data_IF_831316331251
#
_entry.id   IF_831316331251
#
_cell.length_a   1.000
_cell.length_b   1.000
_cell.length_c   1.000
_cell.angle_alpha   90.00
_cell.angle_beta   90.00
_cell.angle_gamma   90.00
#
_symmetry.space_group_name_H-M   'P 1'
#
loop_
_entity.id
_entity.type
_entity.pdbx_description
1 polymer ?
#
# COMPACT_ATOMS: atom_id res chain seq x y z
N UNK A 1 -32.75 46.71 -53.92
CA UNK A 1 -32.53 46.84 -55.61
C UNK A 1 -31.80 45.27 -55.54
N UNK A 2 -33.14 44.40 -56.21
CA UNK A 2 -33.10 43.46 -57.38
C UNK A 2 -32.12 42.53 -57.56
N UNK A 3 -32.81 41.32 -57.53
CA UNK A 3 -33.55 40.39 -58.20
C UNK A 3 -33.04 39.27 -59.66
N UNK A 4 -33.71 38.17 -59.57
CA UNK A 4 -33.75 37.62 -60.70
C UNK A 4 -32.79 36.36 -60.69
N UNK A 5 -33.32 34.66 -60.68
CA UNK A 5 -34.31 33.93 -60.69
C UNK A 5 -34.12 33.29 -62.51
N UNK A 6 -34.45 32.44 -62.51
CA UNK A 6 -35.06 31.54 -63.49
C UNK A 6 -33.47 30.53 -63.98
N UNK A 7 -34.35 28.98 -63.40
CA UNK A 7 -34.96 27.98 -63.52
C UNK A 7 -34.40 26.95 -64.65
N UNK A 8 -35.07 25.11 -64.48
CA UNK A 8 -34.50 24.25 -65.09
C UNK A 8 -35.17 24.39 -65.99
N UNK A 9 -35.00 23.53 -67.35
CA UNK A 9 -36.22 22.32 -67.45
C UNK A 9 -35.24 20.86 -67.53
N UNK A 10 -35.16 19.87 -67.07
CA UNK A 10 -35.82 18.41 -67.41
C UNK A 10 -35.64 17.81 -68.66
N UNK A 11 -35.14 16.60 -68.70
CA UNK A 11 -35.31 15.08 -69.61
C UNK A 11 -34.51 13.98 -69.50
N UNK A 12 -34.93 12.99 -68.87
CA UNK A 12 -35.99 12.22 -69.18
C UNK A 12 -35.91 11.01 -70.26
N UNK A 13 -34.89 9.85 -69.86
CA UNK A 13 -35.45 8.83 -70.76
C UNK A 13 -35.19 7.24 -70.01
N UNK A 14 -36.10 6.17 -70.14
CA UNK A 14 -35.71 4.58 -69.86
C UNK A 14 -35.05 4.11 -70.61
N UNK A 15 -34.23 3.33 -70.37
CA UNK A 15 -34.59 1.73 -70.86
C UNK A 15 -33.72 0.43 -70.34
N UNK A 16 -34.24 -0.48 -70.05
CA UNK A 16 -34.04 -1.70 -69.39
C UNK A 16 -32.83 -2.88 -69.36
N UNK A 17 -33.06 -3.65 -68.45
CA UNK A 17 -33.06 -4.74 -68.20
C UNK A 17 -31.56 -5.70 -69.05
N UNK A 18 -30.56 -6.42 -67.71
CA UNK A 18 -30.27 -7.56 -68.14
C UNK A 18 -29.49 -7.78 -66.57
N UNK A 19 -30.14 -8.75 -65.46
CA UNK A 19 -29.46 -9.47 -64.74
C UNK A 19 -28.38 -10.64 -65.85
N UNK A 20 -27.37 -10.87 -64.82
CA UNK A 20 -27.74 -12.08 -64.89
C UNK A 20 -26.61 -12.68 -63.51
N UNK A 21 -27.46 -13.65 -62.44
CA UNK A 21 -26.84 -14.46 -61.57
C UNK A 21 -25.44 -14.37 -60.93
N UNK A 22 -25.53 -14.95 -59.55
CA UNK A 22 -25.50 -15.40 -58.71
C UNK A 22 -23.33 -15.11 -58.15
N UNK A 23 -23.15 -14.46 -57.04
CA UNK A 23 -22.10 -14.79 -55.85
C UNK A 23 -22.70 -14.27 -54.85
N UNK A 24 -23.10 -15.29 -53.66
CA UNK A 24 -22.92 -14.86 -51.93
C UNK A 24 -21.99 -14.82 -51.84
N UNK A 25 -22.21 -13.26 -51.23
CA UNK A 25 -21.46 -12.30 -50.00
C UNK A 25 -20.81 -13.57 -48.95
N UNK A 26 -19.72 -14.41 -48.80
CA UNK A 26 -19.17 -14.68 -47.74
C UNK A 26 -19.38 -13.68 -46.38
N UNK A 27 -20.50 -14.24 -45.72
CA UNK A 27 -20.59 -13.18 -44.28
C UNK A 27 -19.37 -13.23 -43.17
N UNK A 28 -18.74 -11.68 -43.27
CA UNK A 28 -18.35 -11.68 -42.49
C UNK A 28 -18.30 -11.33 -40.98
N UNK A 29 -17.42 -12.21 -40.41
CA UNK A 29 -17.56 -12.44 -38.81
C UNK A 29 -17.49 -10.99 -38.01
N UNK A 30 -18.71 -10.31 -38.45
CA UNK A 30 -18.45 -9.29 -37.58
C UNK A 30 -17.92 -9.62 -35.73
N UNK A 31 -16.86 -9.54 -35.35
CA UNK A 31 -15.92 -9.20 -34.33
C UNK A 31 -16.55 -8.20 -33.59
N UNK A 32 -18.10 -8.22 -32.93
CA UNK A 32 -18.22 -7.56 -31.79
C UNK A 32 -17.87 -7.54 -30.50
N UNK A 33 -16.90 -6.96 -30.43
CA UNK A 33 -16.14 -6.85 -28.96
C UNK A 33 -16.93 -6.32 -28.41
N UNK A 34 -17.55 -6.66 -27.37
CA UNK A 34 -18.24 -5.94 -26.36
C UNK A 34 -17.72 -4.85 -25.31
N UNK A 35 -16.94 -3.86 -25.84
CA UNK A 35 -16.90 -2.51 -25.01
C UNK A 35 -17.66 -2.42 -23.62
N UNK A 36 -17.49 -3.50 -22.26
CA UNK A 36 -18.04 -3.66 -21.36
C UNK A 36 -17.96 -2.39 -20.64
N UNK A 37 -18.73 -1.14 -20.59
CA UNK A 37 -19.16 -0.19 -19.33
C UNK A 37 -20.75 -0.34 -19.40
N UNK A 38 -20.66 -1.82 -18.51
CA UNK A 38 -21.84 -1.81 -17.84
C UNK A 38 -21.07 -1.01 -16.18
N UNK A 39 -22.11 0.57 -16.01
CA UNK A 39 -22.18 1.08 -14.88
C UNK A 39 -22.21 0.57 -13.67
N UNK A 40 -20.58 0.25 -13.58
CA UNK A 40 -20.46 -0.48 -11.67
C UNK A 40 -21.22 0.27 -10.76
N UNK A 41 -22.16 0.16 -10.22
CA UNK A 41 -23.19 0.19 -9.15
C UNK A 41 -22.49 1.81 -7.91
N UNK A 42 -22.46 2.88 -8.40
CA UNK A 42 -21.73 3.72 -7.46
C UNK A 42 -22.39 3.59 -6.43
N UNK A 43 -22.98 3.03 -5.95
CA UNK A 43 -23.52 2.84 -4.27
C UNK A 43 -23.21 1.91 -3.52
N UNK A 44 -21.98 0.98 -4.22
CA UNK A 44 -21.22 0.13 -3.37
C UNK A 44 -20.42 0.70 -2.35
N UNK A 45 -19.74 1.21 -0.88
CA UNK A 45 -18.91 1.67 -0.88
C UNK A 45 -17.45 0.59 -0.81
N UNK A 46 -16.54 1.08 -1.42
CA UNK A 46 -15.54 0.43 -1.30
C UNK A 46 -15.13 -0.09 0.22
N UNK A 47 -14.37 -1.46 -0.25
CA UNK A 47 -13.76 -1.74 1.37
C UNK A 47 -12.57 -0.78 1.71
N UNK A 48 -12.54 -0.89 3.18
CA UNK A 48 -11.18 -0.13 3.89
C UNK A 48 -10.25 -0.15 2.82
N UNK A 49 -9.30 -1.30 2.74
CA UNK A 49 -8.08 -1.41 2.22
C UNK A 49 -8.13 -1.00 0.30
N UNK A 50 -9.32 -1.47 -0.13
CA UNK A 50 -9.34 -1.03 -1.55
C UNK A 50 -9.25 0.79 -2.07
N UNK A 51 -10.41 1.31 -0.81
CA UNK A 51 -10.26 3.05 -0.38
C UNK A 51 -8.92 3.34 -0.31
N UNK A 52 -7.83 3.08 -0.04
CA UNK A 52 -6.32 3.11 0.27
C UNK A 52 -5.50 3.51 -0.70
N UNK A 53 -4.94 4.65 -1.09
CA UNK A 53 -4.20 5.21 -1.34
C UNK A 53 -2.52 4.39 -1.55
N UNK A 54 -2.35 2.99 -1.98
CA UNK A 54 -1.36 2.50 -1.52
C UNK A 54 -0.36 2.47 -2.63
N UNK A 55 0.68 2.61 -2.71
CA UNK A 55 2.11 2.24 -3.78
C UNK A 55 2.71 1.01 -3.30
N UNK A 56 2.95 0.20 -4.65
CA UNK A 56 4.29 -0.75 -4.07
C UNK A 56 5.71 -0.51 -4.33
N UNK A 57 6.33 -0.40 -3.45
CA UNK A 57 7.78 -0.14 -3.23
C UNK A 57 8.42 -1.58 -3.01
N UNK A 58 9.48 -1.85 -4.00
CA UNK A 58 9.56 -3.34 -3.99
C UNK A 58 9.59 -4.21 -3.32
N UNK A 59 8.09 -4.90 -3.63
CA UNK A 59 7.33 -5.90 -2.83
C UNK A 59 6.60 -5.28 -1.55
N UNK A 60 6.64 -3.97 -0.92
CA UNK A 60 5.71 -3.54 -0.02
C UNK A 60 4.62 -2.69 -0.30
N UNK A 61 3.58 -2.58 0.57
CA UNK A 61 2.82 -1.40 0.12
C UNK A 61 3.47 -0.58 1.48
N UNK A 62 3.29 1.07 0.46
CA UNK A 62 3.21 2.18 1.18
C UNK A 62 2.13 3.36 1.25
N UNK A 63 1.55 3.76 1.81
CA UNK A 63 0.58 4.29 1.64
C UNK A 63 1.07 6.31 1.35
N UNK A 64 0.57 6.77 0.28
CA UNK A 64 0.80 7.62 -0.09
C UNK A 64 0.30 9.35 1.15
N UNK A 65 0.43 9.39 1.90
CA UNK A 65 0.01 10.25 3.59
C UNK A 65 0.60 10.74 4.15
N UNK A 66 0.05 12.02 4.35
CA UNK A 66 1.45 12.80 5.75
C UNK A 66 0.21 12.51 6.82
N UNK A 67 1.63 12.85 7.64
CA UNK A 67 1.74 12.62 9.04
C UNK A 67 0.14 12.91 9.83
N UNK A 68 -0.64 14.21 9.09
CA UNK A 68 -1.76 14.62 9.74
C UNK A 68 -2.40 14.01 9.41
N UNK A 69 -2.30 13.19 8.22
CA UNK A 69 -3.94 12.31 7.91
C UNK A 69 -3.77 11.11 8.76
N UNK A 70 -2.19 9.85 8.81
CA UNK A 70 -1.95 9.13 9.69
C UNK A 70 -2.90 9.79 10.71
N UNK A 71 -2.82 10.95 11.68
CA UNK A 71 -3.27 10.94 13.02
C UNK A 71 -4.54 11.05 13.13
N UNK A 72 -5.22 11.76 12.13
CA UNK A 72 -6.84 11.87 11.66
C UNK A 72 -6.97 10.47 11.97
N UNK A 73 -6.94 9.75 11.00
CA UNK A 73 -7.16 8.19 11.03
C UNK A 73 -6.80 7.52 12.23
N UNK A 74 -5.96 7.83 13.20
CA UNK A 74 -5.31 6.69 14.15
C UNK A 74 -7.03 7.50 15.27
N UNK A 75 -7.01 8.83 15.68
CA UNK A 75 -8.24 9.63 16.35
C UNK A 75 -9.62 8.38 16.11
N UNK A 76 -10.01 8.32 15.05
CA UNK A 76 -11.27 7.98 14.16
C UNK A 76 -11.49 6.36 14.62
N UNK A 77 -9.73 5.84 14.26
CA UNK A 77 -10.08 4.05 15.04
C UNK A 77 -10.51 4.36 16.19
N UNK A 78 -9.54 5.36 16.95
CA UNK A 78 -9.95 5.04 18.91
C UNK A 78 -11.06 5.09 19.01
N UNK A 79 -11.83 6.38 18.75
CA UNK A 79 -13.24 6.90 18.75
C UNK A 79 -14.46 5.96 18.44
N UNK A 80 -14.31 4.78 17.52
CA UNK A 80 -14.64 3.78 16.70
C UNK A 80 -14.40 2.70 17.62
N UNK A 81 -13.00 2.53 18.50
CA UNK A 81 -12.47 1.16 18.85
C UNK A 81 -12.23 -0.25 17.71
N UNK A 82 -12.00 0.41 16.47
CA UNK A 82 -11.63 0.05 15.31
C UNK A 82 -10.46 -0.68 14.97
N UNK A 83 -10.26 -1.46 14.85
CA UNK A 83 -8.37 -2.25 14.98
C UNK A 83 -7.84 -1.03 13.63
N UNK A 84 -6.71 -0.96 14.14
CA UNK A 84 -5.90 -0.53 13.22
C UNK A 84 -3.99 -0.90 13.29
N UNK A 85 -4.04 -1.64 12.59
CA UNK A 85 -2.26 -2.18 12.74
C UNK A 85 -1.33 -1.24 11.79
N UNK A 86 -0.52 -0.79 12.42
CA UNK A 86 0.60 0.42 11.94
C UNK A 86 1.65 -0.40 11.74
N UNK A 87 2.16 -0.09 10.58
CA UNK A 87 3.81 -0.89 10.01
C UNK A 87 4.14 0.98 9.63
N UNK A 88 5.48 0.95 9.94
CA UNK A 88 6.10 2.46 9.49
C UNK A 88 7.46 1.53 8.47
N UNK A 89 6.92 1.25 7.40
CA UNK A 89 8.22 0.82 6.57
C UNK A 89 8.99 1.87 5.96
N UNK A 90 10.63 1.22 6.38
CA UNK A 90 12.05 1.93 6.40
C UNK A 90 12.84 0.85 5.52
N UNK A 91 13.85 1.45 5.19
CA UNK A 91 15.15 0.27 4.63
C UNK A 91 15.34 -0.69 4.94
N UNK A 92 14.90 -0.96 6.70
CA UNK A 92 15.44 -2.43 7.31
C UNK A 92 13.99 -3.33 6.79
N UNK A 93 12.81 -2.81 7.22
CA UNK A 93 11.27 -3.34 6.70
C UNK A 93 11.87 -4.00 5.13
N UNK A 94 12.12 -2.93 4.42
CA UNK A 94 11.87 -3.26 2.67
C UNK A 94 13.27 -4.33 3.02
N UNK A 95 14.07 -4.66 3.42
CA UNK A 95 15.55 -5.68 3.38
C UNK A 95 14.78 -6.90 4.35
N UNK A 96 13.99 -6.57 5.03
CA UNK A 96 13.80 -7.89 6.00
C UNK A 96 12.73 -7.90 4.88
N UNK A 97 11.74 -7.60 4.24
CA UNK A 97 10.47 -8.18 3.10
C UNK A 97 10.80 -9.11 2.13
N UNK A 98 12.67 -8.85 1.29
CA UNK A 98 13.15 -9.53 0.60
C UNK A 98 13.41 -11.08 0.89
N UNK A 99 13.97 -11.13 2.33
CA UNK A 99 13.99 -12.65 2.76
C UNK A 99 13.78 -13.06 2.99
N UNK A 100 12.39 -12.42 4.14
CA UNK A 100 11.43 -13.57 5.34
C UNK A 100 9.97 -12.75 4.77
N UNK A 101 9.60 -14.16 4.39
CA UNK A 101 7.97 -13.82 3.56
C UNK A 101 7.60 -13.78 4.73
N UNK A 102 7.29 -13.81 5.91
CA UNK A 102 6.51 -14.26 7.32
C UNK A 102 6.57 -12.41 7.66
N UNK A 103 8.11 -12.39 7.68
CA UNK A 103 7.54 -10.51 7.76
C UNK A 103 7.03 -9.75 7.01
N UNK A 104 7.32 -10.11 5.17
CA UNK A 104 6.71 -9.46 4.44
C UNK A 104 5.39 -9.46 4.96
N UNK A 105 4.63 -10.55 4.80
CA UNK A 105 3.36 -10.40 5.19
C UNK A 105 2.95 -10.24 6.47
N UNK A 106 3.38 -9.78 7.49
CA UNK A 106 3.09 -8.99 8.78
C UNK A 106 2.93 -7.31 7.63
N UNK A 107 4.08 -6.78 7.27
CA UNK A 107 3.74 -5.69 6.56
C UNK A 107 2.37 -5.43 5.22
N UNK A 108 2.43 -6.10 4.65
CA UNK A 108 1.03 -6.61 3.56
C UNK A 108 -0.38 -6.20 4.39
N UNK A 109 -0.39 -7.22 5.75
CA UNK A 109 -1.63 -7.50 6.81
C UNK A 109 -1.74 -5.92 7.57
N UNK A 110 -1.08 -5.11 6.91
CA UNK A 110 -0.90 -3.48 8.30
C UNK A 110 -2.16 -2.80 7.59
N UNK A 111 -3.00 -2.52 8.42
CA UNK A 111 -3.90 -1.76 8.12
C UNK A 111 -3.55 -0.17 7.62
N UNK A 112 -2.09 0.73 7.75
CA UNK A 112 -1.37 1.82 7.30
C UNK A 112 -0.25 1.39 7.53
N UNK A 113 0.26 1.93 6.07
CA UNK A 113 1.83 1.91 5.97
C UNK A 113 2.29 3.18 5.54
N UNK A 114 2.74 4.22 6.82
CA UNK A 114 3.10 5.82 6.73
C UNK A 114 4.76 5.12 5.73
N UNK A 115 5.28 5.89 4.73
CA UNK A 115 6.56 5.98 5.14
C UNK A 115 7.56 6.24 5.66
N UNK A 116 8.87 5.53 6.41
CA UNK A 116 9.57 5.96 7.51
C UNK A 116 10.95 6.01 7.00
N UNK A 117 11.77 7.15 6.94
CA UNK A 117 13.42 7.50 6.47
C UNK A 117 13.61 7.64 5.28
N UNK A 118 14.53 8.36 5.19
CA UNK A 118 14.95 8.62 3.73
C UNK A 118 15.04 7.98 2.75
N UNK A 119 15.37 7.00 2.51
CA UNK A 119 16.05 6.14 1.20
C UNK A 119 14.40 5.73 1.11
N UNK A 120 12.78 5.49 1.66
CA UNK A 120 12.06 5.03 1.11
C UNK A 120 11.40 6.10 -0.21
N UNK A 121 11.86 7.54 0.59
CA UNK A 121 11.27 8.73 0.15
C UNK A 121 12.42 8.90 -1.56
N UNK A 122 13.90 8.19 -1.12
CA UNK A 122 14.96 8.62 -2.37
C UNK A 122 13.65 7.47 -3.40
N UNK A 123 13.51 6.58 -3.03
CA UNK A 123 13.50 5.02 -4.28
C UNK A 123 11.87 5.56 -4.62
N UNK A 124 10.89 6.66 -3.88
CA UNK A 124 9.69 6.59 -4.34
C UNK A 124 9.99 8.00 -5.91
N UNK A 125 10.49 9.04 -5.39
CA UNK A 125 11.27 10.19 -5.95
C UNK A 125 11.55 9.82 -7.14
N UNK A 126 12.35 8.74 -6.86
CA UNK A 126 13.39 8.03 -8.59
C UNK A 126 12.27 7.69 -9.59
N UNK A 127 11.31 6.86 -9.03
CA UNK A 127 10.38 6.41 -9.80
C UNK A 127 9.46 6.68 -10.04
N UNK A 128 9.16 7.83 -9.73
CA UNK A 128 8.09 9.00 -9.69
C UNK A 128 6.88 9.11 -9.08
N UNK A 129 6.54 8.65 -7.76
CA UNK A 129 5.73 8.01 -7.33
C UNK A 129 5.57 9.46 -6.26
N UNK A 130 4.33 10.11 -6.23
CA UNK A 130 3.74 11.44 -5.54
C UNK A 130 3.96 11.00 -3.50
N UNK A 131 4.85 10.21 -3.01
CA UNK A 131 5.14 10.01 -1.98
C UNK A 131 6.40 10.91 -1.30
N UNK A 132 6.33 11.89 -0.75
CA UNK A 132 7.15 13.01 -0.83
C UNK A 132 7.68 13.50 0.59
N UNK A 133 7.00 12.89 1.52
CA UNK A 133 7.34 13.14 3.10
C UNK A 133 7.26 11.72 3.88
N UNK A 134 8.28 11.74 4.86
CA UNK A 134 8.15 10.89 5.52
C UNK A 134 7.26 10.86 7.01
N UNK A 135 6.58 9.92 7.64
CA UNK A 135 5.95 9.95 8.86
C UNK A 135 6.63 8.95 9.59
N UNK A 136 7.49 9.12 10.33
CA UNK A 136 8.34 8.12 11.31
C UNK A 136 7.27 7.73 12.60
N UNK A 137 7.79 6.78 13.47
CA UNK A 137 6.77 6.31 14.35
C UNK A 137 7.05 7.76 15.44
N UNK A 138 8.47 8.03 15.44
CA UNK A 138 8.96 9.41 16.67
C UNK A 138 7.96 10.65 16.13
N UNK A 139 8.41 11.23 15.08
CA UNK A 139 7.48 12.00 14.47
C UNK A 139 5.94 11.77 14.94
N UNK A 140 5.44 10.99 14.59
CA UNK A 140 3.81 10.39 15.10
C UNK A 140 3.20 10.78 16.50
N UNK A 141 4.54 9.74 17.34
CA UNK A 141 4.41 10.00 18.56
C UNK A 141 4.53 11.98 19.34
N UNK A 142 5.47 12.61 18.40
CA UNK A 142 5.85 13.98 18.48
C UNK A 142 4.43 14.69 18.39
N UNK A 143 3.94 14.33 17.33
CA UNK A 143 2.88 14.77 16.95
C UNK A 143 1.63 14.81 17.68
N UNK A 144 1.55 13.27 18.39
CA UNK A 144 0.37 13.74 19.04
C UNK A 144 0.35 13.71 20.66
N UNK A 145 1.29 13.93 20.93
CA UNK A 145 1.94 14.50 21.82
C UNK A 145 1.89 16.57 22.18
N UNK A 146 1.81 16.82 21.35
CA UNK A 146 2.23 18.52 20.91
C UNK A 146 0.55 19.03 20.07
N UNK A 147 -0.36 18.15 20.47
CA UNK A 147 -1.65 18.78 19.89
C UNK A 147 -2.57 19.61 20.65
N UNK A 148 -3.01 20.32 19.51
CA UNK A 148 -4.07 21.70 20.65
C UNK A 148 -5.35 20.84 21.41
N UNK A 149 -5.95 21.93 22.16
CA UNK A 149 -6.59 21.52 22.86
C UNK A 149 -8.03 21.28 22.20
N UNK A 150 -8.67 20.53 22.38
CA UNK A 150 -10.05 20.21 21.95
C UNK A 150 -9.98 18.76 20.92
N UNK A 151 -8.58 17.35 21.47
CA UNK A 151 -8.94 16.40 20.68
C UNK A 151 -8.80 15.69 21.26
N UNK A 152 -9.66 14.64 21.09
CA UNK A 152 -9.62 13.19 21.81
C UNK A 152 -7.93 12.94 22.45
N UNK A 153 -8.40 12.57 23.99
CA UNK A 153 -7.14 12.16 24.33
C UNK A 153 -6.81 11.00 24.26
N UNK A 154 -5.68 10.44 23.73
CA UNK A 154 -5.14 8.71 23.39
C UNK A 154 -4.67 8.59 24.44
N UNK A 155 -4.85 7.01 24.40
CA UNK A 155 -4.34 6.28 26.10
C UNK A 155 -3.33 5.56 25.34
N UNK A 156 -1.75 5.38 26.15
CA UNK A 156 -1.07 4.24 25.75
C UNK A 156 -0.96 3.54 26.51
N UNK A 157 -0.26 2.44 25.75
CA UNK A 157 0.57 1.14 26.47
C UNK A 157 1.61 1.15 25.80
N UNK A 158 3.00 1.06 26.42
CA UNK A 158 3.87 0.86 25.85
C UNK A 158 4.47 -0.37 26.48
N UNK A 159 5.11 -1.03 25.60
CA UNK A 159 5.39 -2.59 25.43
C UNK A 159 6.67 -2.85 24.99
N UNK A 160 7.90 -3.38 25.62
CA UNK A 160 9.45 -3.56 25.13
C UNK A 160 9.99 -2.27 25.48
N UNK A 161 11.08 -2.40 24.71
CA UNK A 161 12.50 -1.44 25.13
C UNK A 161 13.56 -2.28 25.65
N UNK A 162 14.60 -1.74 25.81
CA UNK A 162 15.33 -1.98 27.49
C UNK A 162 15.00 -1.54 28.60
N UNK A 163 15.53 -2.50 29.84
CA UNK A 163 14.89 -2.49 30.84
C UNK A 163 14.96 -1.32 31.50
N UNK A 164 13.54 -0.86 32.15
CA UNK A 164 12.94 0.24 32.33
C UNK A 164 13.20 1.79 31.36
N UNK A 165 13.09 1.37 29.79
CA UNK A 165 12.78 2.27 28.81
C UNK A 165 11.53 2.69 28.90
N UNK A 166 10.57 1.28 28.77
CA UNK A 166 8.94 1.86 28.78
C UNK A 166 8.60 2.68 29.96
N UNK A 167 8.75 2.24 31.51
CA UNK A 167 8.70 2.81 32.50
C UNK A 167 9.15 4.51 32.16
N UNK A 168 10.30 4.68 31.82
CA UNK A 168 11.16 6.39 32.32
C UNK A 168 10.48 6.84 30.87
N UNK A 169 9.80 6.70 29.49
CA UNK A 169 8.73 6.83 28.65
C UNK A 169 7.39 7.01 29.02
N UNK A 170 7.41 6.44 29.89
CA UNK A 170 5.56 6.54 30.37
C UNK A 170 5.39 7.77 31.13
N UNK A 171 6.39 8.08 32.71
CA UNK A 171 6.81 9.14 33.39
C UNK A 171 7.08 10.25 32.66
N UNK A 172 7.98 10.31 31.06
CA UNK A 172 7.83 11.42 30.32
C UNK A 172 6.66 11.92 29.33
N UNK A 173 5.84 11.16 29.23
CA UNK A 173 4.39 11.24 28.54
C UNK A 173 3.36 11.87 29.10
N UNK A 174 3.73 11.55 30.93
CA UNK A 174 2.63 11.64 32.22
C UNK A 174 3.07 13.11 33.19
N UNK A 175 3.97 13.53 32.91
CA UNK A 175 5.39 14.83 33.19
C UNK A 175 4.51 16.01 32.58
N UNK A 176 3.93 15.49 31.36
CA UNK A 176 3.67 16.67 30.52
C UNK A 176 2.25 17.03 30.68
N UNK A 177 1.58 17.55 30.55
CA UNK A 177 0.33 18.03 30.21
C UNK A 177 -0.53 17.74 28.65
N UNK A 178 0.13 17.23 28.32
CA UNK A 178 0.09 16.27 26.60
C UNK A 178 -1.37 15.46 26.33
N UNK A 179 -1.74 15.75 25.47
CA UNK A 179 -3.15 14.66 24.77
C UNK A 179 -3.14 13.47 24.85
N UNK A 180 -1.58 13.33 25.08
CA UNK A 180 -1.02 11.55 25.45
C UNK A 180 -0.93 11.35 26.91
N UNK A 181 -1.74 10.32 27.18
CA UNK A 181 -1.53 9.67 28.92
C UNK A 181 -0.96 8.29 28.62
N UNK A 182 -0.18 7.94 29.43
CA UNK A 182 0.73 6.57 29.45
C UNK A 182 -0.20 5.91 30.96
N UNK A 183 -0.95 4.85 30.13
CA UNK A 183 -2.13 4.40 31.21
C UNK A 183 -1.39 2.85 31.55
N UNK A 184 -0.35 2.67 31.44
CA UNK A 184 0.42 1.11 31.18
C UNK A 184 1.72 1.08 30.20
N UNK A 185 3.03 0.51 31.08
CA UNK A 185 3.74 0.29 30.67
C UNK A 185 4.57 -1.14 31.09
N UNK A 186 5.13 -1.86 30.50
CA UNK A 186 5.62 -3.27 30.50
C UNK A 186 6.91 -3.75 29.69
N UNK A 187 8.04 -3.68 30.04
CA UNK A 187 9.24 -4.66 29.48
C UNK A 187 8.92 -6.23 30.07
N UNK A 188 8.77 -7.11 28.66
CA UNK A 188 8.58 -8.28 29.00
C UNK A 188 9.84 -9.01 28.43
N UNK A 189 10.92 -8.67 29.14
CA UNK A 189 12.45 -8.97 29.39
C UNK A 189 12.48 -9.35 27.84
N UNK A 190 13.43 -10.36 27.81
CA UNK A 190 14.38 -11.13 26.30
C UNK A 190 13.16 -12.78 26.44
N UNK A 191 13.21 -12.58 25.02
CA UNK A 191 12.42 -13.91 24.94
C UNK A 191 12.19 -13.99 23.06
N UNK A 192 11.59 -15.40 22.92
CA UNK A 192 11.43 -14.95 21.38
C UNK A 192 10.05 -14.70 21.35
N UNK A 193 9.32 -14.65 20.27
CA UNK A 193 7.89 -14.37 19.99
C UNK A 193 6.90 -14.95 20.75
N UNK A 194 7.23 -16.30 21.18
CA UNK A 194 6.01 -16.91 21.45
C UNK A 194 6.20 -17.13 22.86
N UNK A 195 7.22 -16.71 23.57
CA UNK A 195 7.27 -16.60 24.68
C UNK A 195 7.18 -15.19 25.12
N UNK A 196 7.21 -13.92 24.32
CA UNK A 196 6.34 -13.27 24.47
C UNK A 196 4.97 -12.68 24.26
N UNK A 197 4.41 -14.09 24.10
CA UNK A 197 3.12 -14.12 23.41
C UNK A 197 2.09 -15.10 24.69
N UNK A 198 2.54 -15.46 25.63
CA UNK A 198 1.85 -15.61 26.94
C UNK A 198 1.00 -15.13 27.47
N UNK A 199 -0.20 -15.97 27.83
CA UNK A 199 -1.48 -15.13 28.02
C UNK A 199 -1.57 -14.71 29.02
N UNK A 200 -0.55 -14.52 29.91
CA UNK A 200 -0.01 -13.84 31.02
C UNK A 200 -0.02 -12.00 30.72
N UNK A 201 0.70 -12.20 29.93
CA UNK A 201 1.42 -11.06 29.41
C UNK A 201 0.35 -10.32 28.26
N UNK A 202 -0.84 -10.91 27.46
CA UNK A 202 -1.70 -10.19 26.52
C UNK A 202 -2.80 -10.21 27.68
N UNK A 203 -3.61 -10.55 28.64
CA UNK A 203 -4.11 -10.37 29.40
C UNK A 203 -3.94 -9.20 30.26
N UNK A 204 -2.36 -8.78 30.57
CA UNK A 204 -2.37 -7.47 31.16
C UNK A 204 -2.47 -6.38 30.00
N UNK A 205 -1.93 -6.76 28.87
CA UNK A 205 -1.96 -5.59 27.73
C UNK A 205 -3.30 -5.06 27.56
N UNK A 206 -4.21 -6.53 27.64
CA UNK A 206 -5.49 -5.92 27.48
C UNK A 206 -6.55 -5.61 28.34
N UNK A 207 -5.87 -5.38 29.54
CA UNK A 207 -7.19 -5.08 30.78
C UNK A 207 -6.54 -3.90 31.11
N UNK A 208 -5.72 -2.80 30.41
CA UNK A 208 -5.26 -1.88 30.73
C UNK A 208 -6.43 -0.89 29.52
N UNK A 209 -7.20 -1.37 28.77
CA UNK A 209 -8.09 -0.78 28.13
C UNK A 209 -7.27 0.76 26.99
N UNK A 210 -6.53 0.46 27.06
CA UNK A 210 -5.74 1.62 26.43
C UNK A 210 -5.85 2.08 25.22
N UNK A 211 -6.03 3.02 24.40
CA UNK A 211 -6.26 3.52 22.83
C UNK A 211 -5.32 2.53 22.06
N UNK A 212 -3.98 2.81 21.97
CA UNK A 212 -2.77 2.64 21.45
C UNK A 212 -1.16 2.01 22.34
N UNK A 213 -1.55 0.70 21.66
CA UNK A 213 -0.48 -0.13 22.33
C UNK A 213 0.70 0.25 21.26
N UNK A 214 2.05 1.04 21.82
CA UNK A 214 2.87 0.78 21.32
C UNK A 214 4.11 0.17 21.63
N UNK A 215 4.73 -0.81 20.63
CA UNK A 215 5.84 -2.27 20.82
C UNK A 215 7.01 -1.70 20.30
N UNK A 216 8.01 -2.04 21.35
CA UNK A 216 9.47 -1.78 20.92
C UNK A 216 9.95 -3.04 21.11
N UNK A 217 10.39 -3.66 20.34
CA UNK A 217 10.85 -5.15 20.33
C UNK A 217 11.91 -5.22 19.34
N UNK A 218 12.33 -4.58 18.85
CA UNK A 218 13.03 -4.51 17.33
C UNK A 218 12.15 -4.96 16.25
N UNK A 219 12.63 -4.03 15.16
CA UNK A 219 12.10 -4.45 13.86
C UNK A 219 11.31 -5.67 13.43
N UNK A 220 11.97 -6.54 13.12
CA UNK A 220 11.53 -7.98 12.78
C UNK A 220 10.92 -8.59 14.04
N UNK A 221 11.16 -8.58 15.30
CA UNK A 221 10.24 -9.35 16.73
C UNK A 221 9.10 -8.62 16.67
N UNK A 222 9.03 -7.17 16.80
CA UNK A 222 7.85 -6.72 17.02
C UNK A 222 7.06 -6.35 15.81
N UNK A 223 7.45 -6.60 14.91
CA UNK A 223 6.17 -6.50 13.64
C UNK A 223 5.67 -7.89 13.91
N UNK A 224 6.12 -8.94 14.40
CA UNK A 224 5.97 -10.61 14.32
C UNK A 224 5.04 -11.01 15.47
N UNK A 225 5.43 -9.98 16.61
CA UNK A 225 4.34 -10.08 17.84
C UNK A 225 3.27 -9.12 17.38
N UNK A 226 3.34 -8.57 17.22
CA UNK A 226 2.22 -7.54 16.52
C UNK A 226 1.39 -8.32 15.80
N UNK A 227 1.76 -9.15 14.48
CA UNK A 227 0.86 -10.18 13.69
C UNK A 227 0.35 -11.47 14.33
N UNK A 228 1.40 -12.19 15.00
CA UNK A 228 1.09 -13.20 15.96
C UNK A 228 -0.52 -13.40 16.69
N UNK A 229 -0.27 -11.51 17.51
CA UNK A 229 -1.25 -11.57 18.77
C UNK A 229 -2.44 -10.45 17.80
N UNK A 230 -2.32 -10.09 16.89
CA UNK A 230 -3.33 -9.39 16.51
C UNK A 230 -4.81 -9.67 16.61
N UNK A 231 -5.42 -10.89 16.65
CA UNK A 231 -7.10 -11.37 16.66
C UNK A 231 -7.03 -11.58 18.11
N UNK A 232 -5.96 -11.71 19.26
CA UNK A 232 -5.89 -11.58 20.81
C UNK A 232 -5.90 -10.42 21.40
N UNK A 233 -5.11 -9.38 20.74
CA UNK A 233 -5.31 -8.01 21.48
C UNK A 233 -6.70 -7.69 21.18
N UNK A 234 -7.40 -6.60 21.88
CA UNK A 234 -8.44 -6.04 21.95
C UNK A 234 -8.10 -4.04 21.94
N UNK A 235 -6.80 -4.05 22.56
CA UNK A 235 -6.20 -2.16 22.04
C UNK A 235 -6.85 -2.40 20.27
N UNK A 236 -7.19 -0.96 20.17
CA UNK A 236 -7.73 -0.84 18.26
C UNK A 236 -6.39 -0.02 18.09
N UNK A 237 -5.70 0.63 18.06
CA UNK A 237 -4.65 1.18 17.61
C UNK A 237 -3.39 0.15 18.10
N UNK A 238 -2.74 -0.36 17.36
CA UNK A 238 -1.50 -0.97 17.67
C UNK A 238 -0.18 -0.91 16.40
N UNK A 239 0.73 -0.22 16.79
CA UNK A 239 2.03 0.19 16.30
C UNK A 239 3.60 -0.68 16.73
N UNK A 240 4.05 -0.68 15.84
CA UNK A 240 5.76 -1.26 15.98
C UNK A 240 6.42 0.17 15.72
N UNK A 241 6.61 1.16 17.13
CA UNK A 241 7.43 2.41 16.31
C UNK A 241 8.82 1.94 16.61
N UNK A 242 9.94 0.80 17.28
CA UNK A 242 10.95 0.97 16.88
C UNK A 242 11.48 1.56 18.13
N UNK A 243 12.42 2.70 17.85
CA UNK A 243 13.44 3.46 18.83
C UNK A 243 12.50 4.48 19.36
N UNK A 244 11.53 4.44 18.55
CA UNK A 244 10.30 6.06 19.25
C UNK A 244 10.36 5.87 20.58
N UNK A 245 10.25 4.67 21.28
CA UNK A 245 10.32 4.91 22.98
C UNK A 245 11.76 5.39 23.46
N UNK A 246 13.03 4.89 22.94
CA UNK A 246 14.15 5.21 23.56
C UNK A 246 14.35 6.76 23.99
N UNK A 247 13.86 7.31 22.36
CA UNK A 247 13.69 8.84 22.01
C UNK A 247 12.88 9.53 23.02
N UNK A 248 11.40 9.14 23.33
CA UNK A 248 10.72 9.75 24.64
C UNK A 248 11.48 9.48 26.56
N UNK A 249 11.79 8.19 26.28
CA UNK A 249 12.26 7.87 27.45
C UNK A 249 14.14 8.84 27.32
N UNK A 250 14.39 9.21 26.69
CA UNK A 250 15.35 10.19 27.39
C UNK A 250 17.09 9.21 27.33
N UNK A 251 17.05 8.11 26.81
CA UNK A 251 17.51 7.10 26.66
C UNK A 251 18.74 7.30 25.32
N UNK A 252 17.65 7.66 24.26
CA UNK A 252 18.61 8.28 22.92
C UNK A 252 18.43 9.43 23.30
N UNK A 253 19.72 9.99 22.51
CA UNK A 253 19.08 11.45 22.00
C UNK A 253 18.91 11.71 20.53
N UNK A 254 17.07 12.10 19.68
CA UNK A 254 17.25 11.93 18.57
C UNK A 254 18.13 13.24 17.67
N UNK A 255 18.27 13.08 16.38
CA UNK A 255 19.21 14.05 15.60
C UNK A 255 18.76 15.34 15.45
N UNK A 256 19.06 16.28 15.87
CA UNK A 256 18.65 17.76 15.51
C UNK A 256 17.89 17.77 14.43
N UNK A 257 16.82 18.41 14.71
CA UNK A 257 15.85 18.98 12.91
C UNK A 257 16.56 19.31 11.19
N UNK A 258 17.87 19.75 11.49
CA UNK A 258 18.54 19.88 10.56
C UNK A 258 19.37 18.59 10.12
N UNK A 259 19.78 17.80 10.76
CA UNK A 259 20.05 16.45 10.59
C UNK A 259 19.26 15.40 9.69
N UNK A 260 17.66 15.80 10.63
CA UNK A 260 16.58 14.77 10.23
C UNK A 260 16.10 15.56 8.74
N UNK A 261 15.92 16.68 8.48
CA UNK A 261 15.48 17.01 7.45
C UNK A 261 16.39 17.08 6.06
N UNK A 262 17.56 16.32 6.43
CA UNK A 262 18.81 16.35 5.32
C UNK A 262 18.74 14.66 5.39
N UNK A 263 18.08 14.26 5.62
CA UNK A 263 17.64 12.48 6.03
C UNK A 263 19.39 11.45 6.38
N UNK A 264 20.36 12.36 7.38
CA UNK A 264 20.94 11.56 7.65
C UNK A 264 20.77 11.45 9.04
N UNK A 265 19.71 11.03 9.65
CA UNK A 265 19.50 10.68 10.72
C UNK A 265 20.01 9.29 10.92
N UNK A 266 20.37 8.45 10.12
CA UNK A 266 20.73 7.20 10.43
C UNK A 266 22.16 7.32 10.62
N UNK A 267 22.83 8.33 10.64
CA UNK A 267 24.21 8.69 10.82
C UNK A 267 24.15 9.21 11.85
N UNK A 268 23.49 10.07 12.39
CA UNK A 268 23.07 9.92 13.94
C UNK A 268 23.44 9.14 14.84
N UNK A 269 21.89 8.06 14.18
CA UNK A 269 22.09 6.80 15.19
C UNK A 269 23.10 6.05 15.35
N UNK A 270 24.07 5.54 14.14
CA UNK A 270 25.28 5.27 14.11
C UNK A 270 26.15 6.05 15.21
N UNK A 271 26.25 6.73 15.29
CA UNK A 271 26.63 7.82 16.62
C UNK A 271 26.39 7.12 17.64
N UNK A 272 25.24 7.32 18.09
CA UNK A 272 23.97 6.89 19.44
C UNK A 272 24.37 5.27 19.30
N UNK A 273 24.59 4.72 18.52
CA UNK A 273 24.66 3.20 19.04
C UNK A 273 25.44 2.74 18.12
N UNK A 274 26.74 2.74 18.37
CA UNK A 274 27.66 2.07 17.62
C UNK A 274 27.24 0.16 17.01
N UNK A 275 27.02 -0.27 17.63
CA UNK A 275 26.36 -1.75 17.35
C UNK A 275 25.31 -1.98 15.50
N UNK A 276 25.09 -0.46 15.75
CA UNK A 276 23.88 -0.77 14.97
C UNK A 276 24.87 -0.74 13.46
N UNK A 277 26.09 0.26 12.77
CA UNK A 277 26.91 0.41 12.12
C UNK A 277 26.95 -0.45 11.09
N UNK A 278 27.14 -2.22 11.69
CA UNK A 278 27.01 -3.38 10.68
C UNK A 278 26.09 -3.46 10.15
N UNK A 279 24.82 -2.90 10.60
CA UNK A 279 23.23 -3.18 10.07
C UNK A 279 22.77 -2.20 8.82
N UNK A 280 23.61 -1.08 9.30
CA UNK A 280 23.24 -0.04 8.39
C UNK A 280 24.20 0.25 7.24
N UNK A 281 25.35 -1.01 7.17
CA UNK A 281 26.25 -0.99 6.09
C UNK A 281 25.43 -2.10 5.42
N UNK A 282 25.22 -3.12 5.96
CA UNK A 282 24.25 -4.63 5.17
C UNK A 282 23.38 -3.48 4.24
N UNK A 283 22.76 -3.18 5.22
CA UNK A 283 21.18 -2.56 4.58
C UNK A 283 21.58 -1.46 3.05
N UNK A 284 22.91 -0.52 4.21
CA UNK A 284 23.18 0.35 2.67
C UNK A 284 23.09 -0.59 1.12
N UNK A 285 24.21 -1.62 1.71
CA UNK A 285 24.71 -2.40 0.67
C UNK A 285 23.72 -2.94 -0.19
N UNK A 286 22.83 -3.57 0.18
CA UNK A 286 21.04 -3.88 -0.38
C UNK A 286 20.79 -3.14 -1.24
N UNK A 287 20.70 -1.94 -0.40
CA UNK A 287 19.85 -0.96 -1.40
C UNK A 287 20.62 -0.24 -2.71
N UNK A 288 22.10 -0.19 -2.13
CA UNK A 288 23.20 -0.17 -3.47
C UNK A 288 22.62 -1.02 -4.86
N UNK A 289 22.30 -1.92 -4.30
CA UNK A 289 22.33 -2.88 -4.94
C UNK A 289 21.04 -2.73 -6.09
N UNK A 290 19.78 -2.67 -5.00
CA UNK A 290 18.19 -2.48 -5.75
C UNK A 290 18.13 -1.05 -6.48
N UNK A 291 18.93 -0.18 -6.01
CA UNK A 291 19.23 0.93 -6.88
C UNK A 291 19.44 0.22 -8.56
N UNK A 292 20.48 -0.09 -8.45
CA UNK A 292 20.94 -0.03 -9.67
C UNK A 292 20.42 -1.50 -10.16
N UNK A 293 19.75 -2.49 -10.07
CA UNK A 293 19.38 -3.88 -10.38
C UNK A 293 17.04 -3.49 -10.66
N UNK A 294 16.67 -2.97 -9.90
CA UNK A 294 15.39 -2.54 -9.87
C UNK A 294 15.06 -1.23 -9.89
N UNK A 295 15.32 0.10 -9.25
CA UNK A 295 14.86 0.89 -9.09
C UNK A 295 15.55 1.89 -10.85
N UNK A 296 16.56 1.83 -10.95
CA UNK A 296 16.72 2.57 -11.92
C UNK A 296 15.95 2.04 -13.36
N UNK A 297 16.15 0.54 -13.32
CA UNK A 297 15.47 0.03 -14.48
C UNK A 297 13.84 0.65 -15.02
N UNK A 298 13.41 0.25 -13.49
CA UNK A 298 11.96 0.84 -13.23
C UNK A 298 11.65 2.17 -13.57
N UNK A 299 12.36 3.40 -12.75
CA UNK A 299 12.90 4.89 -13.14
C UNK A 299 12.64 4.67 -14.95
N UNK A 300 13.48 4.05 -15.36
CA UNK A 300 13.39 4.62 -16.91
C UNK A 300 12.80 3.79 -17.57
N UNK A 301 12.41 2.91 -17.23
CA UNK A 301 10.68 2.22 -17.88
C UNK A 301 9.38 3.08 -17.51
N UNK A 302 9.07 3.74 -15.85
CA UNK A 302 8.63 4.42 -16.15
C UNK A 302 8.73 6.21 -17.11
N UNK A 303 9.57 6.87 -17.18
CA UNK A 303 10.25 7.79 -18.05
C UNK A 303 9.40 7.21 -19.57
N UNK A 304 9.81 6.51 -19.75
CA UNK A 304 9.66 5.69 -21.19
C UNK A 304 8.29 5.87 -21.52
N UNK A 305 7.52 5.16 -20.78
CA UNK A 305 6.00 4.99 -20.62
C UNK A 305 5.66 6.52 -20.52
N UNK A 306 6.33 7.36 -19.93
CA UNK A 306 5.69 8.44 -19.35
C UNK A 306 5.76 9.80 -20.82
N UNK A 307 6.71 9.49 -21.44
CA UNK A 307 6.94 9.71 -22.84
C UNK A 307 6.30 9.81 -24.27
N UNK A 308 5.81 7.88 -23.91
CA UNK A 308 5.04 7.48 -24.92
C UNK A 308 3.11 7.62 -24.69
N UNK A 309 3.15 8.12 -23.49
CA UNK A 309 1.37 8.74 -23.43
C UNK A 309 1.07 10.17 -23.89
N UNK A 310 2.15 11.21 -23.70
CA UNK A 310 2.21 12.15 -24.64
C UNK A 310 1.66 12.36 -25.94
N UNK A 311 1.96 10.65 -26.56
CA UNK A 311 1.88 10.79 -27.79
C UNK A 311 0.68 9.87 -28.32
N UNK A 312 0.17 8.62 -27.26
CA UNK A 312 -1.01 8.08 -27.46
C UNK A 312 -1.65 7.89 -25.85
N UNK A 313 -3.28 7.98 -26.03
CA UNK A 313 -3.84 7.82 -24.53
C UNK A 313 -3.48 6.27 -24.46
N UNK A 314 -3.52 5.91 -23.34
CA UNK A 314 -3.24 4.38 -22.82
C UNK A 314 -4.69 3.80 -22.20
N UNK A 315 -5.07 3.24 -22.70
CA UNK A 315 -6.39 2.77 -22.22
C UNK A 315 -6.34 1.76 -21.14
N UNK A 316 -6.81 0.91 -20.67
CA UNK A 316 -7.22 -0.59 -19.69
C UNK A 316 -8.47 -1.17 -19.85
N UNK A 317 -8.58 -1.95 -20.82
CA UNK A 317 -9.54 -2.97 -20.80
C UNK A 317 -9.91 -3.50 -19.57
N UNK A 318 -10.85 -4.19 -18.84
CA UNK A 318 -10.81 -5.33 -18.11
C UNK A 318 -12.28 -5.87 -18.33
N UNK A 319 -12.29 -6.83 -18.53
CA UNK A 319 -13.35 -7.38 -18.81
C UNK A 319 -13.43 -8.93 -18.17
N UNK A 320 -14.94 -9.27 -18.20
CA UNK A 320 -15.46 -10.33 -16.96
C UNK A 320 -15.09 -11.61 -17.80
N UNK A 321 -13.99 -12.76 -18.22
CA UNK A 321 -14.21 -13.84 -19.12
C UNK A 321 -14.93 -15.07 -18.78
N UNK A 322 -15.06 -15.40 -17.34
CA UNK A 322 -15.57 -16.30 -16.78
C UNK A 322 -16.00 -16.64 -15.16
N UNK A 323 -16.71 -16.96 -14.93
CA UNK A 323 -17.32 -16.89 -13.28
C UNK A 323 -18.00 -18.36 -13.39
N UNK A 324 -17.93 -19.09 -12.53
CA UNK A 324 -18.00 -20.34 -12.24
C UNK A 324 -17.94 -20.40 -10.09
N UNK A 325 -19.13 -21.60 -9.92
CA UNK A 325 -19.00 -21.26 -8.34
C UNK A 325 -18.04 -20.83 -7.00
N UNK A 326 -16.52 -21.24 -8.03
CA UNK A 326 -15.39 -20.90 -7.10
C UNK A 326 -14.61 -20.12 -7.24
N UNK A 327 -14.91 -19.40 -8.82
CA UNK A 327 -13.60 -18.42 -9.10
C UNK A 327 -14.82 -17.56 -10.06
N UNK A 328 -14.13 -16.67 -10.21
CA UNK A 328 -14.24 -15.13 -11.19
C UNK A 328 -12.98 -15.11 -12.15
N UNK A 329 -13.15 -14.95 -13.29
CA UNK A 329 -12.12 -14.75 -14.02
C UNK A 329 -11.90 -13.29 -15.12
N UNK A 330 -11.24 -12.30 -14.34
CA UNK A 330 -11.30 -11.09 -15.17
C UNK A 330 -10.21 -11.24 -16.51
N UNK A 331 -10.14 -10.44 -17.57
CA UNK A 331 -8.66 -10.38 -18.49
C UNK A 331 -8.69 -8.56 -18.29
N UNK A 332 -7.38 -8.21 -18.24
CA UNK A 332 -6.47 -6.93 -18.06
C UNK A 332 -5.89 -6.90 -19.57
N UNK A 333 -6.75 -6.13 -20.23
CA UNK A 333 -5.77 -5.40 -21.76
C UNK A 333 -5.37 -4.69 -21.83
N UNK A 334 -4.15 -4.02 -22.03
CA UNK A 334 -3.40 -2.77 -22.40
C UNK A 334 -2.50 -2.30 -21.02
N UNK A 335 -2.56 -1.28 -20.45
CA UNK A 335 -2.05 -0.45 -19.40
C UNK A 335 -2.47 -0.50 -18.31
N UNK A 336 -2.01 -1.23 -17.25
CA UNK A 336 -2.86 -1.02 -15.93
C UNK A 336 -1.73 -0.15 -15.30
N UNK A 337 -2.60 1.26 -15.09
CA UNK A 337 -1.82 2.60 -14.67
C UNK A 337 -2.83 2.94 -13.53
N UNK A 338 -2.31 3.93 -12.75
CA UNK A 338 -2.92 4.71 -11.71
C UNK A 338 -4.31 5.37 -12.03
N UNK A 339 -4.02 5.81 -13.34
CA UNK A 339 -5.55 6.49 -13.57
C UNK A 339 -6.62 5.15 -13.49
N UNK A 340 -6.12 4.20 -13.78
CA UNK A 340 -7.26 3.32 -14.14
C UNK A 340 -7.98 2.25 -12.44
N UNK A 341 -7.18 2.43 -11.84
CA UNK A 341 -6.99 1.90 -10.09
C UNK A 341 -8.35 2.24 -9.85
N UNK A 342 -9.07 3.53 -9.90
CA UNK A 342 -10.48 3.66 -9.09
C UNK A 342 -11.50 3.24 -10.00
N UNK A 343 -11.48 2.45 -11.78
CA UNK A 343 -12.26 1.62 -11.55
C UNK A 343 -11.71 0.10 -11.41
N UNK A 344 -10.83 -0.17 -11.45
CA UNK A 344 -10.69 -1.00 -10.93
C UNK A 344 -10.63 -1.26 -9.93
N UNK A 345 -10.50 -0.80 -9.10
CA UNK A 345 -11.44 -1.04 -7.17
C UNK A 345 -12.71 -1.46 -7.27
N UNK A 346 -13.62 -0.42 -7.51
CA UNK A 346 -14.58 -0.56 -7.79
C UNK A 346 -15.26 -2.27 -8.32
N UNK A 347 -14.46 -2.55 -9.92
CA UNK A 347 -14.93 -3.59 -10.35
C UNK A 347 -14.48 -4.91 -9.64
N UNK A 348 -13.82 -5.00 -8.52
CA UNK A 348 -12.99 -5.73 -7.94
C UNK A 348 -13.47 -5.81 -6.57
N UNK A 349 -14.20 -4.32 -6.24
CA UNK A 349 -15.34 -4.91 -5.07
C UNK A 349 -16.63 -5.54 -5.03
N UNK A 350 -16.77 -5.07 -6.21
CA UNK A 350 -17.60 -6.04 -6.71
C UNK A 350 -17.90 -7.72 -6.42
N UNK A 351 -17.07 -8.03 -7.18
CA UNK A 351 -16.16 -9.62 -6.78
C UNK A 351 -16.15 -9.75 -5.74
N UNK A 352 -15.50 -8.93 -4.76
CA UNK A 352 -15.31 -9.43 -3.08
C UNK A 352 -16.38 -9.69 -2.25
N UNK A 353 -17.33 -8.99 -2.90
CA UNK A 353 -18.95 -9.56 -1.98
C UNK A 353 -19.25 -10.75 -2.20
N UNK A 354 -19.02 -11.99 -4.06
CA UNK A 354 -19.09 -13.30 -3.75
C UNK A 354 -18.57 -13.88 -3.01
N UNK A 355 -17.24 -13.29 -2.47
CA UNK A 355 -16.09 -14.69 -1.29
C UNK A 355 -15.44 -15.77 -2.26
N UNK A 356 -15.38 -15.64 -3.58
CA UNK A 356 -14.96 -16.46 -4.63
C UNK A 356 -13.79 -16.11 -5.03
N UNK A 357 -12.81 -16.68 -5.15
CA UNK A 357 -10.90 -16.55 -6.01
C UNK A 357 -11.67 -15.62 -6.84
N UNK A 358 -10.28 -14.67 -7.61
CA UNK A 358 -10.39 -14.24 -8.27
C UNK A 358 -9.06 -14.21 -9.09
N UNK A 359 -9.20 -14.61 -10.42
CA UNK A 359 -8.50 -15.08 -11.12
C UNK A 359 -8.04 -14.12 -12.37
N UNK A 360 -7.29 -13.30 -12.22
CA UNK A 360 -6.31 -12.13 -13.56
C UNK A 360 -5.41 -12.89 -14.29
N UNK A 361 -6.47 -12.56 -15.87
CA UNK A 361 -5.55 -12.92 -16.59
C UNK A 361 -4.39 -11.69 -17.60
N UNK A 362 -3.52 -11.88 -17.18
CA UNK A 362 -2.28 -11.15 -17.87
C UNK A 362 -1.73 -10.82 -19.22
N UNK A 363 -2.89 -11.84 -20.14
CA UNK A 363 -1.94 -12.42 -21.12
C UNK A 363 -2.27 -11.39 -22.23
N UNK A 364 -2.75 -9.96 -21.84
CA UNK A 364 -3.07 -9.15 -23.01
C UNK A 364 -2.58 -8.00 -22.15
N UNK A 365 -1.92 -7.72 -20.94
CA UNK A 365 -1.31 -6.90 -20.18
C UNK A 365 -0.40 -6.79 -20.81
N UNK A 366 0.19 -5.29 -20.70
CA UNK A 366 1.02 -4.71 -21.53
C UNK A 366 2.42 -4.44 -20.26
N UNK A 367 1.88 -3.59 -19.50
CA UNK A 367 2.51 -2.57 -18.36
C UNK A 367 1.19 -2.81 -17.13
N UNK A 368 2.15 -2.93 -15.46
CA UNK A 368 1.50 -2.50 -14.51
C UNK A 368 2.39 -1.63 -13.70
N UNK A 369 1.78 -0.48 -13.33
CA UNK A 369 2.19 0.50 -12.47
C UNK A 369 2.54 -0.05 -11.04
N UNK A 370 3.55 1.11 -10.50
CA UNK A 370 3.36 0.77 -8.42
C UNK A 370 1.75 1.13 -7.88
N UNK A 371 1.57 2.05 -8.22
CA UNK A 371 -0.07 2.15 -7.78
C UNK A 371 -1.09 0.77 -8.07
N UNK A 372 -1.11 0.57 -9.28
CA UNK A 372 -1.85 -0.57 -9.44
C UNK A 372 -1.30 -1.55 -8.73
N UNK A 373 -0.02 -2.18 -8.85
CA UNK A 373 0.30 -3.03 -7.91
C UNK A 373 0.14 -3.18 -6.59
N UNK A 374 0.20 -1.60 -6.28
CA UNK A 374 -0.55 -1.17 -4.53
C UNK A 374 -1.93 -1.45 -4.58
N UNK A 375 -2.65 -0.95 -5.15
CA UNK A 375 -3.90 -1.89 -5.60
C UNK A 375 -4.54 -3.68 -5.14
N UNK A 376 -3.60 -4.23 -6.03
CA UNK A 376 -3.58 -6.02 -6.59
C UNK A 376 -2.80 -6.30 -4.59
N UNK A 377 -2.37 -5.64 -3.99
CA UNK A 377 -1.27 -6.09 -2.95
C UNK A 377 -3.03 -5.70 -1.91
N UNK A 378 -3.43 -4.77 -1.79
CA UNK A 378 -5.09 -4.25 -0.93
C UNK A 378 -5.98 -5.50 -1.48
N UNK A 379 -6.51 -5.88 -2.55
CA UNK A 379 -7.05 -6.63 -3.07
C UNK A 379 -6.80 -7.76 -2.73
N UNK A 380 -5.65 -8.15 -2.73
CA UNK A 380 -4.73 -9.73 -1.89
C UNK A 380 -4.82 -9.81 -0.37
N UNK A 381 -5.02 -8.69 0.30
CA UNK A 381 -5.06 -8.39 1.56
C UNK A 381 -6.90 -8.62 1.83
N UNK A 382 -7.76 -8.53 1.23
CA UNK A 382 -9.04 -7.82 1.71
C UNK A 382 -9.82 -9.58 1.20
N UNK A 383 -8.98 -10.59 0.31
CA UNK A 383 -9.38 -11.84 0.27
C UNK A 383 -8.81 -12.67 0.81
N UNK A 384 -7.60 -12.47 0.69
CA UNK A 384 -7.02 -13.67 2.26
C UNK A 384 -7.92 -13.70 3.56
N UNK A 385 -8.11 -12.20 4.27
CA UNK A 385 -9.64 -12.07 5.07
C UNK A 385 -10.29 -13.17 4.86
N UNK A 386 -10.80 -12.74 3.66
CA UNK A 386 -12.49 -13.67 3.23
C UNK A 386 -12.24 -15.42 2.84
N UNK A 387 -10.86 -15.60 3.14
CA UNK A 387 -10.21 -17.13 2.65
C UNK A 387 -10.60 -16.93 1.41
N UNK A 388 -10.12 -16.51 0.66
CA UNK A 388 -10.24 -16.49 -0.95
C UNK A 388 -8.76 -16.07 -1.26
N UNK A 389 -8.67 -16.03 -2.87
CA UNK A 389 -7.36 -16.32 -3.25
C UNK A 389 -7.26 -15.38 -4.50
N UNK A 390 -6.20 -14.87 -4.61
CA UNK A 390 -5.71 -13.50 -5.70
C UNK A 390 -4.98 -14.49 -6.52
N UNK A 391 -5.03 -14.74 -8.12
CA UNK A 391 -4.42 -15.96 -8.82
C UNK A 391 -4.20 -14.97 -10.09
N UNK A 392 -3.03 -15.43 -10.85
CA UNK A 392 -2.69 -14.57 -11.71
C UNK A 392 -2.64 -16.18 -13.21
N UNK A 393 -2.99 -15.96 -14.38
CA UNK A 393 -2.59 -16.62 -15.34
C UNK A 393 -2.00 -15.75 -16.49
N UNK A 394 -2.23 -16.15 -17.58
CA UNK A 394 -1.13 -15.48 -18.98
C UNK A 394 0.16 -14.22 -18.84
N UNK A 395 0.60 -14.99 -17.81
CA UNK A 395 1.96 -14.43 -17.26
C UNK A 395 3.04 -14.25 -18.65
N UNK A 396 3.20 -13.16 -19.61
CA UNK A 396 4.18 -13.22 -20.64
C UNK A 396 5.57 -12.49 -20.24
N UNK A 397 6.70 -13.18 -20.53
CA UNK A 397 8.41 -12.68 -19.72
C UNK A 397 8.21 -11.09 -19.76
N UNK A 398 7.26 -10.58 -20.55
CA UNK A 398 7.35 -8.69 -20.71
C UNK A 398 6.67 -8.32 -18.31
N UNK A 399 5.72 -8.98 -18.42
CA UNK A 399 4.86 -8.87 -17.75
C UNK A 399 5.85 -9.32 -16.11
N UNK A 400 6.41 -10.75 -16.54
CA UNK A 400 7.48 -11.29 -15.38
C UNK A 400 8.21 -10.22 -15.47
N UNK A 401 8.62 -9.62 -15.79
CA UNK A 401 10.06 -8.91 -15.73
C UNK A 401 9.68 -7.46 -14.52
N UNK A 402 8.40 -7.16 -14.97
CA UNK A 402 7.57 -6.39 -14.21
C UNK A 402 7.44 -6.55 -13.11
N UNK A 403 7.03 -7.59 -12.38
CA UNK A 403 6.60 -7.85 -11.30
C UNK A 403 8.14 -8.16 -10.57
N UNK A 404 9.08 -8.40 -11.40
CA UNK A 404 10.50 -8.85 -10.92
C UNK A 404 11.19 -7.80 -10.31
N UNK A 405 11.05 -6.45 -12.12
CA UNK A 405 11.64 -5.25 -10.88
C UNK A 405 10.86 -4.55 -9.97
N UNK A 406 8.94 -4.77 -9.72
CA UNK A 406 8.98 -4.36 -7.98
C UNK A 406 8.97 -5.15 -7.55
N UNK A 407 9.61 -6.51 -7.71
CA UNK A 407 9.95 -7.66 -6.35
C UNK A 407 8.72 -7.81 -5.52
N UNK A 408 7.43 -8.19 -6.49
CA UNK A 408 6.24 -8.78 -6.29
C UNK A 408 5.84 -10.08 -7.00
N UNK A 409 7.09 -10.91 -6.96
CA UNK A 409 6.89 -12.56 -7.83
C UNK A 409 6.83 -13.05 -6.75
N UNK A 410 6.52 -13.01 -6.07
CA UNK A 410 5.60 -13.80 -4.41
C UNK A 410 4.40 -13.72 -4.58
N UNK A 411 3.83 -12.98 -5.62
CA UNK A 411 2.36 -12.88 -5.70
C UNK A 411 1.88 -13.97 -6.81
N UNK A 412 2.71 -14.46 -7.84
CA UNK A 412 2.65 -15.24 -8.74
C UNK A 412 2.42 -16.95 -8.17
#
# INVERSE_FOLDING_TARGET
MSSLDIAQPSGGFDRHNLLPAGRSPMAGIATDSPALTSPANADVPLSPNLSREVYCILGIPIDAIDLSTVVRRLESAAAKRSTCLISTPNLNFLVNSLVDPEFRQSVLDSDLCPPDGAPIIWIARLIGLPIRERASGADLLDRLRGKAPGIQRLSLFLFGGAAGVASAAAQAFNADSSELKCIGAMDPGFGEVDELSGENIISVVNSSNADFLVVSLGAKKGQLWLQRNHHRLKIPIRAHLGAALAFQAGAIKRAPPLVRSCGFEWLWRIKEEHYLWKRYQHDGLVLLRLLLTRVLPLAALNRWHQLGQRLRPRELSIAKLHEDGSSITYSLSGFASQTHVASASRLFNEALASGRDIVVDLSKTQTIDSRFFGMLMMLHKELTDRKAKLLFTGITRSIRKIFKLNEVEYML
#
